data_IF_509701530812
#
_entry.id   IF_509701530812
#
_cell.length_a   1.000
_cell.length_b   1.000
_cell.length_c   1.000
_cell.angle_alpha   90.00
_cell.angle_beta   90.00
_cell.angle_gamma   90.00
#
_symmetry.space_group_name_H-M   'P 1'
#
loop_
_entity.id
_entity.type
_entity.pdbx_description
1 polymer ?
#
# COMPACT_ATOMS: atom_id res chain seq x y z
N UNK A 1 -1.76 1.58 -26.45
CA UNK A 1 -1.57 3.09 -27.05
C UNK A 1 -0.34 3.61 -27.30
N UNK A 2 0.96 3.86 -28.01
CA UNK A 2 1.48 4.79 -27.46
C UNK A 2 1.23 6.09 -27.21
N UNK A 3 1.77 6.94 -26.37
CA UNK A 3 0.95 8.50 -26.10
C UNK A 3 2.16 8.80 -27.82
N UNK A 4 1.29 9.86 -28.48
CA UNK A 4 1.25 11.04 -29.88
C UNK A 4 2.69 11.32 -29.91
N UNK A 5 3.51 11.89 -28.40
CA UNK A 5 4.53 12.69 -28.26
C UNK A 5 5.58 11.91 -27.23
N UNK A 6 5.15 10.13 -27.23
CA UNK A 6 6.24 10.00 -26.59
C UNK A 6 7.78 9.62 -27.84
N UNK A 7 8.75 9.79 -27.65
CA UNK A 7 9.82 9.95 -27.91
C UNK A 7 10.52 8.57 -28.60
N UNK A 8 10.75 8.32 -29.68
CA UNK A 8 11.31 6.63 -30.50
C UNK A 8 12.50 6.72 -29.38
N UNK A 9 13.03 5.09 -29.58
CA UNK A 9 13.66 4.80 -29.01
C UNK A 9 15.21 5.13 -29.62
N UNK A 10 15.09 5.49 -30.55
CA UNK A 10 16.16 5.93 -31.58
C UNK A 10 16.34 7.45 -31.39
N UNK A 11 15.48 8.37 -30.77
CA UNK A 11 15.76 9.60 -30.61
C UNK A 11 15.91 9.52 -28.73
N UNK A 12 16.28 8.78 -28.06
CA UNK A 12 16.58 8.38 -26.92
C UNK A 12 18.03 8.45 -26.82
N UNK A 13 18.64 7.39 -27.96
CA UNK A 13 19.56 6.92 -28.18
C UNK A 13 20.93 7.81 -27.87
N UNK A 14 22.27 7.48 -27.07
CA UNK A 14 23.23 8.52 -26.78
C UNK A 14 22.44 9.73 -26.01
N UNK A 15 21.33 10.24 -25.33
CA UNK A 15 21.11 10.93 -24.60
C UNK A 15 21.70 10.39 -23.02
N UNK A 16 22.39 11.16 -22.45
CA UNK A 16 22.79 11.11 -21.35
C UNK A 16 21.61 11.14 -19.63
N UNK A 17 21.49 10.54 -19.21
CA UNK A 17 20.47 10.43 -18.46
C UNK A 17 20.46 10.71 -16.68
N UNK A 18 22.13 10.62 -16.49
CA UNK A 18 22.09 11.04 -15.41
C UNK A 18 23.65 12.09 -15.51
N UNK A 19 23.65 12.68 -14.40
CA UNK A 19 24.67 13.44 -14.01
C UNK A 19 25.37 13.47 -12.39
N UNK A 20 27.06 13.24 -12.79
CA UNK A 20 27.74 13.02 -12.00
C UNK A 20 27.93 14.41 -10.52
N UNK A 21 27.13 14.09 -9.74
CA UNK A 21 27.43 15.41 -8.64
C UNK A 21 28.47 15.10 -7.60
N UNK A 22 28.90 16.28 -7.30
CA UNK A 22 30.55 16.58 -6.34
C UNK A 22 29.87 15.73 -5.11
N UNK A 23 28.90 15.65 -4.90
CA UNK A 23 28.29 15.35 -3.74
C UNK A 23 26.95 14.98 -3.61
N UNK A 24 26.90 13.28 -3.77
CA UNK A 24 25.76 12.15 -4.19
C UNK A 24 24.74 12.80 -2.84
N UNK A 25 23.31 13.00 -3.54
CA UNK A 25 21.98 12.71 -2.50
C UNK A 25 21.94 11.59 -2.60
N UNK A 26 21.76 11.21 -0.96
CA UNK A 26 21.44 10.14 -0.57
C UNK A 26 19.76 9.69 -0.79
N UNK A 27 19.13 8.65 -0.73
CA UNK A 27 17.67 8.56 -0.67
C UNK A 27 17.21 9.07 0.82
N UNK A 28 17.68 8.52 2.10
CA UNK A 28 17.74 9.22 3.19
C UNK A 28 17.62 10.78 3.32
N UNK A 29 18.65 11.38 2.59
CA UNK A 29 18.18 12.61 2.61
C UNK A 29 16.95 13.62 2.03
N UNK A 30 15.87 13.16 1.23
CA UNK A 30 15.21 13.00 0.82
C UNK A 30 14.22 13.43 1.56
N UNK A 31 14.38 12.62 2.98
CA UNK A 31 13.12 12.58 4.12
C UNK A 31 12.81 13.93 4.38
N UNK A 32 11.27 13.99 4.41
CA UNK A 32 10.54 15.50 4.91
C UNK A 32 10.81 16.49 3.44
N UNK A 33 11.91 16.38 2.40
CA UNK A 33 11.64 17.25 1.50
C UNK A 33 10.02 17.62 0.65
N UNK A 34 9.92 18.85 0.93
CA UNK A 34 8.35 19.06 -0.41
C UNK A 34 8.57 18.36 -1.49
N UNK A 35 7.68 17.76 -2.09
CA UNK A 35 7.69 17.72 -3.24
C UNK A 35 7.76 18.65 -4.28
N UNK A 36 7.80 19.81 -4.22
CA UNK A 36 7.82 20.89 -5.04
C UNK A 36 8.98 21.35 -4.85
N UNK A 37 10.11 21.32 -3.97
CA UNK A 37 11.41 21.72 -3.86
C UNK A 37 12.24 21.20 -4.86
N UNK A 38 13.22 21.81 -5.94
CA UNK A 38 13.94 21.70 -6.71
C UNK A 38 15.25 20.50 -6.23
N UNK A 39 15.47 20.44 -5.04
CA UNK A 39 16.56 19.09 -4.44
C UNK A 39 16.25 17.85 -5.44
N UNK A 40 14.41 17.46 -5.53
CA UNK A 40 13.88 16.54 -6.13
C UNK A 40 14.71 16.22 -7.80
N UNK A 41 14.84 17.53 -8.65
CA UNK A 41 15.18 17.39 -9.84
C UNK A 41 16.90 17.30 -9.55
N UNK A 42 17.86 17.57 -8.67
CA UNK A 42 18.81 17.25 -8.59
C UNK A 42 18.86 15.52 -8.31
N UNK A 43 17.98 15.20 -7.27
CA UNK A 43 18.28 13.40 -6.66
C UNK A 43 17.95 13.34 -7.56
N UNK A 44 17.12 13.19 -8.66
CA UNK A 44 16.90 12.81 -9.90
C UNK A 44 17.46 12.50 -11.36
N UNK A 45 18.21 13.73 -11.13
CA UNK A 45 19.16 13.75 -12.27
C UNK A 45 20.50 13.00 -12.09
N UNK A 46 20.82 12.45 -10.77
CA UNK A 46 22.22 11.82 -10.57
C UNK A 46 21.62 9.82 -10.90
N UNK A 47 20.68 9.81 -11.47
CA UNK A 47 19.74 8.29 -11.25
C UNK A 47 20.06 7.86 -13.01
N UNK A 48 20.68 6.85 -12.79
CA UNK A 48 20.90 6.21 -14.28
C UNK A 48 19.86 6.08 -15.07
N UNK A 49 19.51 6.04 -16.27
CA UNK A 49 18.08 5.13 -16.79
C UNK A 49 17.73 3.96 -16.23
N UNK A 50 18.63 2.92 -16.16
CA UNK A 50 18.79 1.72 -15.05
C UNK A 50 18.07 1.86 -14.38
N UNK A 51 18.61 2.91 -13.19
CA UNK A 51 17.50 3.14 -11.70
C UNK A 51 16.61 3.88 -12.03
N UNK A 52 16.45 4.36 -12.99
CA UNK A 52 14.76 4.92 -13.33
C UNK A 52 13.98 3.45 -13.66
N UNK A 53 14.03 2.81 -14.97
CA UNK A 53 13.22 2.07 -14.86
C UNK A 53 13.36 1.25 -13.95
N UNK A 54 13.97 0.56 -13.39
CA UNK A 54 13.80 -0.41 -11.68
C UNK A 54 12.97 0.45 -10.78
N UNK A 55 13.27 1.34 -10.76
CA UNK A 55 12.38 2.63 -9.50
C UNK A 55 11.04 2.38 -10.26
N UNK A 56 10.68 2.31 -11.22
CA UNK A 56 9.24 2.54 -12.08
C UNK A 56 8.60 0.65 -12.53
N UNK A 57 9.64 0.20 -12.93
CA UNK A 57 8.85 -1.39 -13.57
C UNK A 57 8.94 -2.25 -12.34
N UNK A 58 9.20 -2.14 -11.48
CA UNK A 58 9.74 -2.99 -9.85
C UNK A 58 8.40 -3.04 -9.28
N UNK A 59 6.92 -3.72 -9.79
CA UNK A 59 5.89 -3.93 -9.17
C UNK A 59 5.28 -4.78 -7.96
N UNK A 60 6.68 -5.51 -7.45
CA UNK A 60 6.42 -6.34 -6.28
C UNK A 60 7.25 -6.12 -5.21
N UNK A 61 8.31 -5.52 -5.49
CA UNK A 61 9.16 -4.47 -4.22
C UNK A 61 9.27 -3.25 -4.69
N UNK A 62 9.79 -2.71 -3.58
CA UNK A 62 10.37 -1.61 -3.81
C UNK A 62 12.03 -1.93 -4.03
N UNK A 63 12.34 -2.05 -5.33
CA UNK A 63 13.58 -2.02 -5.98
C UNK A 63 14.95 -1.74 -4.85
N UNK A 64 16.02 -2.08 -4.60
CA UNK A 64 17.73 -1.51 -4.32
C UNK A 64 17.66 -0.34 -5.16
N UNK A 65 18.33 0.75 -5.02
CA UNK A 65 19.04 1.47 -5.68
C UNK A 65 20.72 2.18 -5.19
N UNK A 66 21.36 1.30 -5.98
CA UNK A 66 22.72 1.59 -5.24
C UNK A 66 23.01 2.82 -5.15
N UNK A 67 23.20 3.25 -6.37
CA UNK A 67 23.47 5.04 -6.78
C UNK A 67 23.03 5.96 -5.79
N UNK A 68 21.52 5.63 -5.33
CA UNK A 68 21.14 6.87 -4.11
C UNK A 68 21.19 5.91 -2.62
N UNK A 69 21.59 4.89 -2.65
CA UNK A 69 21.65 3.85 -1.17
C UNK A 69 20.66 3.51 -0.88
N UNK A 70 19.53 3.82 -1.73
CA UNK A 70 18.30 3.04 -1.27
C UNK A 70 17.79 1.22 -1.25
N UNK A 71 17.72 1.41 0.20
CA UNK A 71 17.61 -0.26 0.22
C UNK A 71 16.69 -1.14 -0.48
N UNK A 72 16.68 -2.27 -0.65
CA UNK A 72 15.40 -3.00 -1.35
C UNK A 72 14.73 -3.34 -0.18
N UNK A 73 13.25 -2.91 -0.26
CA UNK A 73 12.06 -2.95 0.74
C UNK A 73 11.42 -4.49 -0.19
N UNK A 74 10.89 -5.39 1.34
CA UNK A 74 9.67 -5.98 0.61
C UNK A 74 8.14 -5.63 0.95
N UNK A 75 7.33 -6.31 -0.01
CA UNK A 75 6.10 -6.04 0.14
C UNK A 75 5.55 -7.65 0.04
N UNK A 76 4.89 -6.84 1.51
CA UNK A 76 3.87 -8.57 1.53
C UNK A 76 2.20 -8.42 1.82
N UNK A 77 1.61 -9.48 1.10
CA UNK A 77 0.09 -9.41 2.00
C UNK A 77 0.12 -9.85 3.33
N UNK A 78 -0.97 -9.77 3.86
CA UNK A 78 -1.90 -10.00 4.53
C UNK A 78 -3.09 -9.55 4.81
N UNK A 79 -4.32 -9.08 6.14
CA UNK A 79 -4.15 -8.87 7.04
C UNK A 79 -4.09 -10.31 8.13
N UNK A 80 -4.67 -11.11 8.14
CA UNK A 80 -4.62 -12.59 9.02
C UNK A 80 -2.91 -13.17 9.39
N UNK A 81 -1.67 -12.48 8.54
CA UNK A 81 -0.56 -12.92 8.68
C UNK A 81 0.14 -12.49 7.52
N UNK A 82 1.57 -12.09 7.88
CA UNK A 82 2.51 -11.73 6.56
C UNK A 82 2.66 -12.45 5.82
N UNK A 83 1.96 -12.43 4.07
CA UNK A 83 2.55 -13.66 3.37
C UNK A 83 3.51 -12.65 2.43
N UNK A 84 4.82 -12.76 2.49
CA UNK A 84 5.95 -12.24 1.90
C UNK A 84 6.77 -13.39 1.62
N UNK A 85 7.16 -13.52 0.02
CA UNK A 85 8.53 -14.03 0.19
C UNK A 85 9.40 -13.10 0.10
N UNK A 86 10.14 -12.96 1.75
CA UNK A 86 11.44 -12.59 2.14
C UNK A 86 12.38 -12.18 1.30
N UNK A 87 13.15 -11.55 1.54
CA UNK A 87 14.08 -11.29 0.59
C UNK A 87 15.18 -12.21 0.97
N UNK A 88 15.50 -12.99 1.82
CA UNK A 88 16.42 -14.06 2.10
C UNK A 88 16.01 -15.58 1.66
N UNK A 89 15.05 -15.73 0.97
CA UNK A 89 14.29 -16.70 0.40
C UNK A 89 13.61 -17.93 0.92
N UNK A 90 13.77 -17.71 2.61
CA UNK A 90 13.22 -18.47 3.79
C UNK A 90 11.89 -17.92 4.31
N UNK A 91 11.19 -18.93 4.00
CA UNK A 91 9.34 -18.62 4.75
C UNK A 91 9.91 -18.52 5.86
N UNK A 92 9.49 -17.45 6.71
CA UNK A 92 9.64 -17.07 8.07
C UNK A 92 8.06 -17.54 8.46
N UNK A 93 7.79 -18.20 9.97
CA UNK A 93 6.96 -18.02 10.04
C UNK A 93 6.55 -16.83 11.06
N UNK A 94 5.33 -16.52 10.61
CA UNK A 94 4.79 -15.36 10.93
C UNK A 94 3.73 -15.40 11.77
N UNK A 95 2.85 -14.79 12.70
CA UNK A 95 2.00 -14.60 13.19
C UNK A 95 0.80 -14.79 12.31
N UNK A 96 -0.21 -15.67 12.82
CA UNK A 96 -1.71 -16.57 12.19
C UNK A 96 -2.21 -14.79 13.46
N UNK A 97 -2.62 -13.84 13.19
CA UNK A 97 -3.66 -13.19 13.63
C UNK A 97 -4.84 -13.56 13.68
N UNK A 98 -5.60 -12.68 14.27
CA UNK A 98 -7.26 -12.84 14.53
C UNK A 98 -7.42 -12.17 12.96
N UNK A 99 -9.02 -12.97 12.72
CA UNK A 99 -9.43 -11.84 11.54
C UNK A 99 -10.11 -11.02 11.30
N UNK A 100 -10.32 -9.90 10.23
CA UNK A 100 -10.14 -8.21 11.00
C UNK A 100 -12.18 -8.14 11.57
N UNK A 101 -12.65 -8.87 11.53
CA UNK A 101 -14.17 -8.74 11.70
C UNK A 101 -13.73 -9.25 13.20
N UNK A 102 -13.18 -10.47 13.53
CA UNK A 102 -13.16 -10.64 14.77
C UNK A 102 -12.32 -9.11 15.60
N UNK A 103 -11.44 -8.96 15.51
CA UNK A 103 -10.63 -7.68 15.93
C UNK A 103 -11.90 -6.97 15.94
N UNK A 104 -12.65 -6.35 14.93
CA UNK A 104 -13.40 -5.35 14.82
C UNK A 104 -14.60 -5.13 15.74
N UNK A 105 -15.52 -6.73 15.78
CA UNK A 105 -15.90 -7.51 16.89
C UNK A 105 -15.60 -6.34 18.26
N UNK A 106 -14.83 -6.13 18.35
CA UNK A 106 -14.45 -6.19 20.08
C UNK A 106 -14.83 -4.80 20.52
N UNK A 107 -15.03 -3.40 19.51
CA UNK A 107 -16.05 -2.17 19.46
C UNK A 107 -14.07 -1.95 20.56
N UNK A 108 -12.96 -2.13 20.72
CA UNK A 108 -12.26 -1.99 21.51
C UNK A 108 -11.28 -1.36 20.50
N UNK A 109 -11.06 -0.02 20.43
CA UNK A 109 -9.99 0.85 19.76
C UNK A 109 -8.63 0.53 20.59
N UNK A 110 -8.41 0.35 21.55
CA UNK A 110 -7.01 0.32 21.97
C UNK A 110 -6.61 -1.35 21.23
N UNK A 111 -7.80 -1.95 21.67
CA UNK A 111 -7.03 -3.39 20.84
C UNK A 111 -6.70 -3.36 19.20
N UNK A 112 -7.45 -2.49 18.57
CA UNK A 112 -7.15 -2.34 17.15
C UNK A 112 -6.20 -1.70 16.94
N UNK A 113 -5.75 -0.73 17.84
CA UNK A 113 -4.46 0.15 17.65
C UNK A 113 -3.13 -0.79 17.67
N UNK A 114 -3.67 -1.15 19.22
CA UNK A 114 -2.31 -2.82 19.49
C UNK A 114 -1.95 -3.93 18.44
N UNK A 115 -3.17 -4.16 17.73
CA UNK A 115 -2.99 -5.31 16.53
C UNK A 115 -2.41 -4.20 15.49
N UNK A 116 -2.45 -3.33 15.11
CA UNK A 116 -2.01 -2.34 14.01
C UNK A 116 -0.46 -2.17 14.22
N UNK A 117 0.06 -1.70 16.04
CA UNK A 117 1.24 -1.91 16.40
C UNK A 117 2.35 -2.81 16.01
N UNK A 118 1.33 -4.10 16.71
CA UNK A 118 2.52 -5.55 17.05
C UNK A 118 2.54 -6.14 15.50
N UNK A 119 1.63 -6.22 14.46
CA UNK A 119 1.70 -6.08 12.90
C UNK A 119 2.64 -5.63 12.64
N UNK A 120 2.51 -4.33 12.81
CA UNK A 120 3.86 -3.53 11.79
C UNK A 120 5.21 -3.77 12.86
N UNK A 121 5.52 -3.85 14.08
CA UNK A 121 6.73 -4.32 14.22
C UNK A 121 7.18 -5.96 13.97
N UNK A 122 6.07 -6.68 13.61
CA UNK A 122 6.40 -8.16 13.28
C UNK A 122 7.07 -7.60 11.06
N UNK A 123 5.93 -6.62 10.88
CA UNK A 123 6.44 -6.42 9.17
C UNK A 123 8.06 -6.05 9.40
N UNK A 124 7.94 -4.72 9.89
CA UNK A 124 9.56 -4.41 9.93
C UNK A 124 10.69 -4.78 10.13
N UNK A 125 10.51 -5.89 11.40
CA UNK A 125 11.47 -6.56 11.72
C UNK A 125 11.68 -7.92 10.38
N UNK A 126 10.87 -8.30 10.00
CA UNK A 126 10.71 -9.45 8.86
C UNK A 126 11.60 -8.30 7.37
N UNK A 127 11.77 -7.18 7.37
CA UNK A 127 12.20 -6.58 6.48
C UNK A 127 11.24 -5.68 5.15
N UNK A 128 9.52 -6.01 5.86
CA UNK A 128 8.64 -5.63 4.87
C UNK A 128 8.24 -4.02 5.61
N UNK A 129 8.56 -2.88 4.36
CA UNK A 129 8.33 -1.84 4.40
C UNK A 129 6.99 -1.39 4.49
N UNK A 130 5.90 -2.55 3.11
CA UNK A 130 4.59 -2.40 2.81
C UNK A 130 3.99 -3.51 2.93
N UNK A 131 2.86 -3.38 3.41
CA UNK A 131 1.58 -4.01 3.48
C UNK A 131 0.65 -4.12 2.51
N UNK A 132 -0.01 -4.52 1.81
CA UNK A 132 -0.91 -5.10 1.36
C UNK A 132 -2.45 -5.23 2.09
N UNK A 133 -2.27 -4.37 3.35
CA UNK A 133 -3.77 -4.71 4.05
C UNK A 133 -4.36 -3.06 4.64
N UNK A 134 -5.04 -3.41 5.88
CA UNK A 134 -5.83 -3.93 6.09
C UNK A 134 -6.59 -4.14 4.81
N UNK A 135 -7.96 -5.16 4.82
CA UNK A 135 -8.93 -4.99 3.94
C UNK A 135 -10.23 -4.05 4.52
N UNK A 136 -11.15 -3.14 3.80
CA UNK A 136 -12.18 -2.37 4.20
C UNK A 136 -13.43 -2.50 3.93
N UNK A 137 -13.76 -3.27 2.85
CA UNK A 137 -14.48 -3.23 1.98
C UNK A 137 -15.27 -3.83 3.10
N UNK A 138 -16.99 -3.31 3.15
CA UNK A 138 -18.32 -4.01 3.65
C UNK A 138 -18.29 -5.35 3.42
N UNK A 139 -18.87 -6.09 4.82
CA UNK A 139 -19.50 -7.32 4.31
C UNK A 139 -20.66 -7.19 4.27
N UNK A 140 -21.48 -7.43 3.06
CA UNK A 140 -22.84 -7.31 2.64
C UNK A 140 -22.93 -8.88 2.63
N UNK A 141 -22.68 -9.69 2.49
CA UNK A 141 -22.52 -11.26 2.49
C UNK A 141 -22.25 -12.10 3.40
N UNK A 142 -22.57 -13.53 3.80
CA UNK A 142 -21.20 -14.01 4.43
C UNK A 142 -20.34 -14.80 2.85
N UNK A 143 -21.22 -15.01 1.91
CA UNK A 143 -20.27 -15.18 0.78
C UNK A 143 -19.66 -15.06 0.14
N UNK A 144 -19.33 -13.68 0.97
CA UNK A 144 -18.46 -12.79 -0.16
C UNK A 144 -16.75 -13.37 -0.35
N UNK A 145 -16.50 -14.34 0.19
CA UNK A 145 -15.37 -15.17 -0.25
C UNK A 145 -14.18 -14.47 0.56
N UNK A 146 -13.88 -13.04 0.81
CA UNK A 146 -13.14 -12.63 1.80
C UNK A 146 -13.68 -11.66 2.66
N UNK A 147 -14.50 -12.59 3.26
CA UNK A 147 -15.39 -11.45 4.52
C UNK A 147 -14.19 -11.99 5.93
N UNK A 148 -13.55 -12.55 5.85
CA UNK A 148 -12.01 -12.79 6.79
C UNK A 148 -11.40 -11.44 7.46
N UNK A 149 -11.19 -11.21 5.65
CA UNK A 149 -10.15 -9.79 5.60
C UNK A 149 -11.09 -8.28 5.73
N UNK A 150 -12.16 -8.43 5.58
CA UNK A 150 -13.01 -7.21 5.55
C UNK A 150 -13.26 -6.82 7.25
N UNK A 151 -13.49 -5.60 7.51
CA UNK A 151 -14.05 -5.02 9.09
C UNK A 151 -15.26 -5.48 9.64
N UNK A 152 -16.64 -4.96 8.64
CA UNK A 152 -17.88 -4.95 9.05
C UNK A 152 -18.57 -4.75 8.21
N UNK A 153 -20.36 -5.43 8.23
CA UNK A 153 -21.12 -4.66 7.62
C UNK A 153 -21.89 -3.04 8.00
N UNK A 154 -21.27 -2.73 8.98
CA UNK A 154 -21.46 -1.57 9.30
C UNK A 154 -20.55 -0.29 8.91
N UNK A 155 -20.29 0.80 8.08
CA UNK A 155 -19.54 1.53 7.42
C UNK A 155 -19.08 2.41 8.88
N UNK A 156 -19.93 2.93 9.90
CA UNK A 156 -19.03 3.79 10.37
C UNK A 156 -17.83 2.99 11.61
N UNK A 157 -18.19 1.69 12.11
CA UNK A 157 -17.37 0.62 13.11
C UNK A 157 -16.27 0.77 11.79
N UNK A 158 -16.33 0.14 10.34
CA UNK A 158 -15.34 0.41 9.80
C UNK A 158 -14.36 0.97 9.54
N UNK A 159 -15.09 2.53 9.56
CA UNK A 159 -14.04 3.68 9.28
C UNK A 159 -13.06 3.66 10.65
N UNK A 160 -13.82 3.46 12.35
CA UNK A 160 -12.97 4.01 13.28
C UNK A 160 -12.03 2.79 13.13
N UNK A 161 -12.71 1.12 13.06
CA UNK A 161 -11.71 0.48 13.17
C UNK A 161 -10.73 0.29 12.26
N UNK A 162 -10.51 0.25 10.75
CA UNK A 162 -9.49 1.07 9.98
C UNK A 162 -9.01 2.32 10.34
N UNK A 163 -9.08 2.98 10.55
CA UNK A 163 -8.50 4.34 11.04
C UNK A 163 -7.43 3.77 12.53
N UNK A 164 -7.99 3.29 13.32
CA UNK A 164 -7.23 2.90 14.98
C UNK A 164 -6.01 1.87 13.81
N UNK A 165 -6.19 1.14 13.22
CA UNK A 165 -5.34 -0.10 13.09
C UNK A 165 -4.25 0.44 11.97
N UNK A 166 -4.46 1.68 10.77
CA UNK A 166 -3.45 1.83 10.03
C UNK A 166 -2.92 3.27 10.84
N UNK A 167 -3.50 3.81 11.64
CA UNK A 167 -2.83 5.04 12.52
C UNK A 167 -1.43 4.55 13.25
N UNK A 168 -1.80 3.45 13.97
CA UNK A 168 -1.04 2.75 14.48
C UNK A 168 0.62 2.22 13.85
N UNK A 169 -0.14 1.39 12.68
CA UNK A 169 0.99 0.85 11.32
C UNK A 169 1.69 2.25 11.23
N UNK A 170 1.27 3.37 10.51
CA UNK A 170 2.20 4.09 10.38
C UNK A 170 3.15 4.91 11.46
N UNK A 171 2.52 5.08 12.15
CA UNK A 171 3.36 5.30 13.57
C UNK A 171 4.43 4.90 13.99
N UNK A 172 4.51 3.22 13.25
CA UNK A 172 6.07 2.71 13.50
C UNK A 172 6.45 3.06 12.06
N UNK A 173 5.91 3.56 11.17
CA UNK A 173 6.71 3.51 9.93
C UNK A 173 6.10 2.62 8.53
N UNK A 174 5.10 1.31 8.81
CA UNK A 174 4.86 0.78 7.99
C UNK A 174 4.56 1.74 7.07
N UNK A 175 4.25 1.02 5.18
CA UNK A 175 3.20 1.77 4.75
C UNK A 175 2.57 0.64 4.57
N UNK A 176 1.04 1.03 5.06
CA UNK A 176 -0.12 -0.23 4.61
C UNK A 176 -1.02 0.61 3.11
N UNK A 177 -1.33 -0.46 2.61
CA UNK A 177 -2.31 -0.57 1.05
C UNK A 177 -3.61 -0.54 1.92
N UNK A 178 -4.21 0.15 2.00
CA UNK A 178 -5.93 0.12 2.46
C UNK A 178 -6.49 -0.43 1.24
N UNK A 179 -7.35 -1.55 0.87
CA UNK A 179 -7.77 -2.42 0.25
C UNK A 179 -9.26 -3.13 0.55
N UNK A 180 -10.08 -3.04 -0.93
CA UNK A 180 -9.94 -2.58 -2.29
C UNK A 180 -10.83 -1.62 -2.46
N UNK A 181 -10.03 -0.54 -2.54
CA UNK A 181 -11.13 0.44 -2.95
C UNK A 181 -11.86 0.58 -4.77
N UNK A 182 -13.26 0.32 -4.64
CA UNK A 182 -14.31 -0.09 -3.68
C UNK A 182 -15.35 -1.40 -4.45
N UNK A 183 -16.60 -1.33 -3.70
CA UNK A 183 -17.33 -2.24 -4.13
C UNK A 183 -16.64 -3.86 -4.62
N UNK A 184 -15.49 -4.16 -3.73
CA UNK A 184 -15.29 -6.02 -3.72
C UNK A 184 -16.35 -7.15 -2.77
N UNK A 185 -17.30 -6.86 -2.50
CA UNK A 185 -18.24 -7.80 -2.38
C UNK A 185 -18.51 -8.62 -2.89
N UNK A 186 -18.26 -9.42 -3.89
CA UNK A 186 -18.36 -10.52 -4.58
C UNK A 186 -16.54 -10.57 -5.08
N UNK A 187 -15.97 -12.54 -5.05
CA UNK A 187 -14.52 -12.58 -5.32
C UNK A 187 -15.11 -13.36 -6.77
N UNK A 188 -16.47 -14.22 -7.00
CA UNK A 188 -16.39 -14.98 -8.39
C UNK A 188 -16.79 -13.48 -9.21
N UNK A 189 -16.07 -13.76 -10.48
CA UNK A 189 -15.53 -13.24 -11.62
C UNK A 189 -15.32 -11.98 -11.56
N UNK A 190 -14.70 -11.39 -10.53
CA UNK A 190 -14.05 -10.39 -9.96
C UNK A 190 -13.23 -9.68 -10.94
N UNK A 191 -12.84 -9.88 -11.53
CA UNK A 191 -11.88 -8.82 -13.02
C UNK A 191 -13.53 -8.96 -14.49
N UNK A 192 -14.19 -9.59 -14.02
CA UNK A 192 -14.97 -9.35 -14.87
C UNK A 192 -16.47 -8.43 -14.43
N UNK A 193 -16.60 -8.74 -13.40
CA UNK A 193 -17.98 -8.53 -12.81
C UNK A 193 -17.94 -6.82 -12.85
N UNK A 194 -18.92 -6.23 -13.11
CA UNK A 194 -19.52 -4.82 -12.97
C UNK A 194 -20.57 -5.03 -12.07
N UNK A 195 -20.00 -3.49 -11.15
CA UNK A 195 -20.50 -3.58 -9.57
C UNK A 195 -21.62 -1.98 -9.97
N UNK A 196 -22.58 -1.77 -9.17
CA UNK A 196 -23.31 -1.02 -9.96
C UNK A 196 -24.25 -0.42 -8.40
N UNK A 197 -24.10 0.90 -7.74
CA UNK A 197 -24.73 1.64 -6.52
C UNK A 197 -25.09 3.04 -7.07
N UNK A 198 -25.76 3.42 -6.56
CA UNK A 198 -26.38 5.08 -6.35
C UNK A 198 -25.14 5.94 -5.69
N UNK A 199 -25.08 6.56 -6.04
CA UNK A 199 -24.01 7.94 -5.73
C UNK A 199 -24.16 8.47 -3.68
N UNK A 200 -25.40 7.93 -3.27
CA UNK A 200 -25.12 7.99 -1.98
C UNK A 200 -24.83 6.91 -1.07
N UNK A 201 -25.58 5.95 -1.68
CA UNK A 201 -24.92 4.26 -0.95
C UNK A 201 -23.10 4.36 -1.51
N UNK A 202 -23.04 4.85 -2.51
CA UNK A 202 -21.57 4.42 -2.50
C UNK A 202 -20.80 5.69 -1.61
N UNK A 203 -21.30 6.91 -0.79
CA UNK A 203 -20.38 7.21 -0.06
C UNK A 203 -20.79 7.37 1.11
N UNK A 204 -21.84 7.10 1.58
CA UNK A 204 -22.05 6.64 3.05
C UNK A 204 -21.72 5.48 3.56
N UNK A 205 -21.51 4.33 2.69
CA UNK A 205 -21.17 3.55 2.74
C UNK A 205 -20.26 2.75 2.65
N UNK A 206 -19.63 2.46 1.44
CA UNK A 206 -19.21 1.77 0.51
C UNK A 206 -17.83 2.28 0.72
N UNK A 207 -17.21 3.90 0.18
CA UNK A 207 -16.42 4.96 0.50
C UNK A 207 -16.32 5.36 1.95
N UNK A 208 -17.05 4.92 3.06
CA UNK A 208 -16.65 5.58 4.38
C UNK A 208 -15.59 4.93 4.89
N UNK A 209 -15.41 3.62 4.51
CA UNK A 209 -14.55 3.06 5.62
C UNK A 209 -13.20 3.56 5.02
N UNK A 210 -12.79 3.77 3.37
CA UNK A 210 -11.46 4.26 3.08
C UNK A 210 -11.45 5.71 2.92
N UNK A 211 -12.48 6.72 3.45
CA UNK A 211 -12.75 8.25 3.86
C UNK A 211 -11.92 8.15 5.43
N UNK A 212 -12.33 7.10 5.92
CA UNK A 212 -11.45 7.04 7.34
C UNK A 212 -10.08 6.37 7.33
N UNK A 213 -9.78 5.10 6.34
CA UNK A 213 -8.51 4.97 5.87
C UNK A 213 -7.82 6.12 5.62
N UNK A 214 -7.99 6.92 5.20
CA UNK A 214 -7.16 7.98 4.45
C UNK A 214 -7.35 9.58 5.22
N UNK A 215 -8.08 9.72 5.91
CA UNK A 215 -8.29 11.12 6.59
C UNK A 215 -7.32 10.95 8.11
N UNK A 216 -8.06 9.95 9.09
CA UNK A 216 -8.07 9.79 10.29
C UNK A 216 -6.93 8.77 10.41
N UNK A 217 -6.80 7.85 9.96
CA UNK A 217 -5.77 6.35 9.65
C UNK A 217 -4.62 7.07 8.72
N UNK A 218 -4.40 7.97 8.38
CA UNK A 218 -3.60 8.60 7.23
C UNK A 218 -2.52 7.52 6.57
N UNK A 219 -3.50 6.85 6.24
CA UNK A 219 -3.32 5.72 5.34
C UNK A 219 -2.06 6.51 4.32
N UNK A 220 -1.21 6.15 3.84
CA UNK A 220 -0.03 6.14 2.38
C UNK A 220 -0.38 5.51 1.43
N UNK A 221 -1.20 4.62 1.68
CA UNK A 221 -1.15 4.04 0.42
C UNK A 221 -2.87 3.22 0.00
N UNK A 222 -3.57 3.26 -1.30
CA UNK A 222 -4.93 2.65 -1.56
C UNK A 222 -4.92 1.86 -2.66
N UNK A 223 -5.26 0.83 -2.30
CA UNK A 223 -5.50 -0.53 -3.67
C UNK A 223 -6.82 -0.23 -4.47
N UNK A 224 -6.83 -0.18 -5.32
CA UNK A 224 -8.36 -0.58 -6.01
C UNK A 224 -8.52 -1.74 -6.27
N UNK A 225 -10.10 -1.80 -6.71
CA UNK A 225 -10.74 -3.24 -6.83
C UNK A 225 -10.33 -3.14 -8.10
N UNK A 226 -10.72 -4.99 -8.34
CA UNK A 226 -10.43 -5.59 -10.20
C UNK A 226 -11.81 -5.20 -10.48
N UNK A 227 -12.63 -5.23 -9.97
CA UNK A 227 -14.03 -5.09 -10.77
C UNK A 227 -14.55 -3.29 -11.69
N UNK A 228 -15.12 -3.31 -12.29
CA UNK A 228 -15.88 -2.44 -12.96
C UNK A 228 -17.03 -1.72 -12.86
#
# INVERSE_FOLDING_TARGET
EKAADAPSYAELEGVEYSVELETPIKFIDMKGVPLDDPKWDEFISQMSLADLCISIGDARGIAGVSSIDKPMNAIAEGPEGLLAKFKFGDQRACTGWATLPTITATWDHEMQSMYGNLFAEEALFSGVAMVNAPGCNINRSPYGGRASEYMSEDSMLSYYSVSNILYAMREKGLIANVKHCFLNEQETNRQGVATFSNEQAIREIYLRPFEGALTRGESLGIMTSYNR
#
